data_IF_045546097693
#
_entry.id   IF_045546097693
#
_cell.length_a   1.000
_cell.length_b   1.000
_cell.length_c   1.000
_cell.angle_alpha   90.00
_cell.angle_beta   90.00
_cell.angle_gamma   90.00
#
_symmetry.space_group_name_H-M   'P 1'
#
loop_
_entity.id
_entity.type
_entity.pdbx_description
1 polymer ?
#
# COMPACT_ATOMS: atom_id res chain seq x y z
N UNK A 1 -34.35 -16.73 4.21
CA UNK A 1 -33.26 -15.78 3.95
C UNK A 1 -32.87 -14.79 4.46
N UNK A 2 -32.22 -14.46 5.48
CA UNK A 2 -31.55 -12.69 5.76
C UNK A 2 -31.63 -11.92 4.46
N UNK A 3 -31.45 -10.85 4.74
CA UNK A 3 -31.32 -10.04 3.59
C UNK A 3 -29.66 -9.55 3.50
N UNK A 4 -28.94 -10.27 2.30
CA UNK A 4 -27.85 -9.11 2.44
C UNK A 4 -27.35 -8.24 2.73
N UNK A 5 -26.39 -7.74 3.72
CA UNK A 5 -25.80 -5.97 4.30
C UNK A 5 -25.27 -5.79 3.02
N UNK A 6 -25.88 -4.50 2.52
CA UNK A 6 -25.25 -4.18 1.39
C UNK A 6 -24.23 -2.99 1.43
N UNK A 7 -22.91 -3.21 1.28
CA UNK A 7 -22.03 -2.18 1.45
C UNK A 7 -21.46 -1.60 0.25
N UNK A 8 -21.03 -0.42 0.27
CA UNK A 8 -20.15 0.77 -0.92
C UNK A 8 -18.69 0.62 -0.39
N UNK A 9 -17.48 0.20 -0.82
CA UNK A 9 -16.16 0.14 -0.82
C UNK A 9 -16.12 1.61 -1.86
N UNK A 10 -15.66 2.94 -0.86
CA UNK A 10 -15.86 3.98 -1.81
C UNK A 10 -14.55 4.26 -1.81
N UNK A 11 -13.43 4.49 -3.12
CA UNK A 11 -12.43 5.40 -3.42
C UNK A 11 -12.06 6.30 -4.37
N UNK A 12 -11.09 7.23 -4.22
CA UNK A 12 -11.27 8.11 -5.52
C UNK A 12 -10.52 8.02 -6.57
N UNK A 13 -9.51 6.99 -6.37
CA UNK A 13 -8.40 5.89 -6.85
C UNK A 13 -8.38 4.94 -7.23
N UNK A 14 -8.70 3.98 -8.39
CA UNK A 14 -8.71 2.49 -8.21
C UNK A 14 -7.80 2.19 -9.21
N UNK A 15 -6.00 2.33 -8.89
CA UNK A 15 -5.28 2.61 -9.96
C UNK A 15 -4.45 1.18 -9.14
N UNK A 16 -3.21 0.62 -9.44
CA UNK A 16 -2.48 -0.23 -8.77
C UNK A 16 -1.74 1.05 -7.51
N UNK A 17 -2.26 0.33 -6.26
CA UNK A 17 -1.95 1.20 -4.77
C UNK A 17 -2.21 0.21 -4.09
N UNK A 18 -1.59 0.39 -3.02
CA UNK A 18 -1.83 -0.68 -1.73
C UNK A 18 -3.58 -0.30 -0.93
N UNK A 19 -4.06 1.04 -1.30
CA UNK A 19 -5.25 1.17 -0.83
C UNK A 19 -6.33 0.30 -1.94
N UNK A 20 -5.80 0.21 -2.96
CA UNK A 20 -6.57 -0.95 -4.06
C UNK A 20 -6.90 -2.48 -3.62
N UNK A 21 -5.35 -2.26 -3.53
CA UNK A 21 -5.05 -4.23 -2.86
C UNK A 21 -5.66 -4.33 -1.55
N UNK A 22 -6.22 -3.43 -0.67
CA UNK A 22 -6.25 -4.14 0.37
C UNK A 22 -7.80 -4.07 0.77
N UNK A 23 -8.67 -2.71 -0.71
CA UNK A 23 -10.14 -3.15 -0.77
C UNK A 23 -10.40 -4.50 -1.73
N UNK A 24 -9.66 -4.41 -2.65
CA UNK A 24 -9.51 -6.20 -3.23
C UNK A 24 -9.53 -7.29 -1.86
N UNK A 25 -8.48 -7.24 -1.41
CA UNK A 25 -8.54 -8.13 -0.55
C UNK A 25 -9.48 -8.29 0.60
N UNK A 26 -10.47 -7.05 1.15
CA UNK A 26 -11.14 -7.46 1.39
C UNK A 26 -12.55 -7.71 1.06
N UNK A 27 -12.46 -7.52 -0.39
CA UNK A 27 -13.77 -7.96 -1.08
C UNK A 27 -13.76 -9.22 -1.57
N UNK A 28 -12.64 -10.15 -1.50
CA UNK A 28 -12.23 -11.25 -2.00
C UNK A 28 -12.43 -12.40 -0.86
N UNK A 29 -12.68 -12.04 0.52
CA UNK A 29 -12.17 -12.68 1.78
C UNK A 29 -13.66 -12.51 2.46
N UNK A 30 -14.41 -11.25 2.66
CA UNK A 30 -15.29 -11.34 3.46
C UNK A 30 -16.52 -12.02 2.59
N UNK A 31 -17.79 -12.91 3.58
CA UNK A 31 -18.49 -13.60 3.61
C UNK A 31 -19.63 -13.19 2.45
N UNK A 32 -19.51 -13.74 1.50
CA UNK A 32 -20.44 -13.27 0.24
C UNK A 32 -21.71 -13.95 -0.11
N UNK A 33 -22.35 -15.04 1.07
CA UNK A 33 -23.73 -15.24 1.59
C UNK A 33 -24.32 -14.03 2.69
N UNK A 34 -23.11 -13.08 3.47
CA UNK A 34 -23.52 -12.45 4.66
C UNK A 34 -23.65 -10.95 3.94
N UNK A 35 -22.53 -10.54 2.81
CA UNK A 35 -22.26 -9.32 2.43
C UNK A 35 -22.04 -9.21 1.03
N UNK A 36 -23.26 -8.03 0.20
CA UNK A 36 -23.29 -7.80 -0.83
C UNK A 36 -22.44 -6.59 -1.12
N UNK A 37 -20.90 -6.66 -1.58
CA UNK A 37 -20.06 -5.61 -1.94
C UNK A 37 -19.75 -5.37 -3.25
N UNK A 38 -19.70 -4.20 -3.24
CA UNK A 38 -19.91 -3.07 -4.37
C UNK A 38 -19.04 -2.10 -3.87
N UNK A 39 -17.53 -2.26 -5.16
CA UNK A 39 -16.87 -1.58 -5.15
C UNK A 39 -16.89 0.17 -6.03
N UNK A 40 -17.00 0.88 -5.79
CA UNK A 40 -17.41 2.52 -6.34
C UNK A 40 -15.91 3.17 -6.36
N UNK A 41 -15.68 3.47 -7.44
CA UNK A 41 -14.26 4.32 -7.84
C UNK A 41 -14.02 5.32 -8.77
N UNK A 42 -13.60 6.24 -8.96
CA UNK A 42 -13.17 7.68 -9.69
C UNK A 42 -12.33 6.74 -10.86
N UNK A 43 -12.86 7.19 -12.35
CA UNK A 43 -11.68 6.91 -13.43
C UNK A 43 -10.33 8.12 -12.73
N UNK A 44 -9.52 7.34 -13.43
CA UNK A 44 -9.30 6.35 -14.41
C UNK A 44 -8.62 5.06 -13.32
N UNK A 45 -8.76 4.09 -13.77
CA UNK A 45 -9.19 2.59 -12.84
C UNK A 45 -7.99 2.34 -13.95
N UNK A 46 -6.92 0.91 -13.33
CA UNK A 46 -6.37 0.31 -13.56
C UNK A 46 -7.04 -1.13 -14.16
N UNK A 47 -6.85 -1.27 -15.65
CA UNK A 47 -7.08 -2.81 -16.38
C UNK A 47 -7.07 -4.01 -15.38
N UNK A 48 -5.86 -4.06 -14.86
CA UNK A 48 -5.70 -5.33 -14.06
C UNK A 48 -6.53 -5.31 -12.56
N UNK A 49 -7.42 -3.99 -12.23
CA UNK A 49 -8.08 -4.19 -11.08
C UNK A 49 -9.22 -4.23 -11.32
N UNK A 50 -9.72 -3.95 -12.83
CA UNK A 50 -10.88 -4.20 -13.34
C UNK A 50 -11.22 -5.75 -13.61
N UNK A 51 -10.12 -6.32 -14.01
CA UNK A 51 -9.92 -7.69 -14.43
C UNK A 51 -10.16 -8.58 -13.03
N UNK A 52 -9.48 -8.10 -11.84
CA UNK A 52 -9.55 -9.19 -10.75
C UNK A 52 -10.84 -8.96 -9.93
N UNK A 53 -11.27 -7.73 -10.83
CA UNK A 53 -13.08 -7.47 -9.79
C UNK A 53 -13.61 -8.58 -10.79
N UNK A 54 -13.31 -8.40 -12.15
CA UNK A 54 -14.43 -9.65 -13.16
C UNK A 54 -14.25 -10.97 -12.83
N UNK A 55 -12.89 -11.34 -12.24
CA UNK A 55 -12.70 -13.17 -12.14
C UNK A 55 -12.98 -13.31 -10.58
N UNK A 56 -13.23 -12.33 -9.76
CA UNK A 56 -13.76 -12.57 -8.32
C UNK A 56 -14.77 -12.40 -8.32
N UNK A 57 -15.79 -11.92 -9.47
CA UNK A 57 -17.42 -11.43 -9.27
C UNK A 57 -17.93 -10.19 -7.95
N UNK A 58 -16.51 -9.05 -8.32
CA UNK A 58 -16.71 -8.39 -7.46
C UNK A 58 -17.62 -7.21 -7.91
N UNK A 59 -19.01 -6.54 -7.91
CA UNK A 59 -19.14 -5.32 -8.47
C UNK A 59 -18.32 -4.53 -8.85
N UNK A 60 -18.21 -3.51 -9.89
CA UNK A 60 -17.39 -2.47 -9.46
C UNK A 60 -18.42 -1.60 -10.74
N UNK A 61 -18.30 -0.14 -9.91
CA UNK A 61 -19.11 1.21 -10.68
C UNK A 61 -18.22 1.69 -10.78
N UNK A 62 -18.04 2.68 -11.83
CA UNK A 62 -16.67 3.06 -12.17
C UNK A 62 -17.51 4.24 -12.42
N UNK A 63 -16.78 5.93 -11.51
CA UNK A 63 -17.51 7.15 -11.81
C UNK A 63 -16.39 8.13 -12.57
N UNK A 64 -17.27 9.35 -13.34
CA UNK A 64 -17.22 9.92 -13.92
C UNK A 64 -15.19 10.31 -13.13
N UNK A 65 -13.95 10.92 -14.12
CA UNK A 65 -13.16 11.28 -13.26
C UNK A 65 -13.17 12.53 -12.33
N UNK A 66 -13.12 12.45 -10.79
CA UNK A 66 -13.00 13.38 -9.92
C UNK A 66 -11.88 14.72 -10.48
N UNK A 67 -10.87 14.72 -10.96
CA UNK A 67 -10.09 15.91 -11.57
C UNK A 67 -10.67 16.21 -12.71
N UNK A 68 -11.41 15.58 -14.04
CA UNK A 68 -11.36 16.25 -14.87
C UNK A 68 -13.11 16.81 -14.99
N UNK A 69 -14.17 15.79 -13.54
CA UNK A 69 -15.62 15.80 -14.23
C UNK A 69 -16.11 16.30 -12.78
N UNK A 70 -15.16 17.23 -11.64
CA UNK A 70 -16.21 16.66 -10.17
C UNK A 70 -16.92 16.86 -9.84
N UNK A 71 -18.38 17.59 -10.41
CA UNK A 71 -19.64 17.67 -10.34
C UNK A 71 -20.46 16.52 -10.65
N UNK A 72 -19.81 16.00 -12.00
CA UNK A 72 -20.75 14.35 -13.06
C UNK A 72 -20.23 13.41 -11.59
N UNK A 73 -19.11 13.61 -11.26
CA UNK A 73 -18.67 12.37 -10.20
C UNK A 73 -19.11 12.23 -8.82
N UNK A 74 -19.13 13.37 -8.06
CA UNK A 74 -19.92 13.44 -6.87
C UNK A 74 -21.59 13.49 -7.26
N UNK A 75 -22.18 13.55 -8.23
CA UNK A 75 -23.58 13.75 -8.86
C UNK A 75 -23.73 12.15 -8.90
N UNK A 76 -22.87 11.52 -9.71
CA UNK A 76 -23.07 10.00 -10.12
C UNK A 76 -22.86 9.06 -7.99
N UNK A 77 -21.98 9.53 -7.70
CA UNK A 77 -22.29 8.26 -6.25
C UNK A 77 -23.19 9.10 -5.82
N UNK A 78 -24.10 10.37 -5.94
CA UNK A 78 -25.37 10.20 -5.20
C UNK A 78 -26.27 9.59 -5.19
N UNK A 79 -26.58 9.53 -7.16
CA UNK A 79 -27.22 8.53 -7.79
C UNK A 79 -27.35 7.12 -7.64
N UNK A 80 -25.97 6.44 -6.93
CA UNK A 80 -25.92 5.80 -7.03
C UNK A 80 -25.81 4.92 -5.86
N UNK A 81 -25.62 5.67 -4.77
CA UNK A 81 -25.84 5.55 -3.64
C UNK A 81 -27.53 5.47 -2.92
N UNK A 82 -27.75 6.82 -3.87
CA UNK A 82 -29.49 6.41 -3.36
C UNK A 82 -30.14 5.25 -4.16
N UNK A 83 -29.89 4.93 -5.44
CA UNK A 83 -30.31 4.11 -6.21
C UNK A 83 -30.36 2.85 -5.63
N UNK A 84 -29.00 2.42 -4.68
CA UNK A 84 -28.50 1.32 -4.73
C UNK A 84 -29.14 0.06 -3.06
N UNK A 85 -29.35 1.81 -2.34
CA UNK A 85 -29.93 1.40 -0.72
C UNK A 85 -28.28 0.71 0.33
N UNK A 86 -27.35 1.18 0.00
CA UNK A 86 -26.61 0.74 0.60
C UNK A 86 -26.59 1.12 2.48
N UNK A 87 -26.30 -0.32 2.94
CA UNK A 87 -26.77 -0.16 4.62
C UNK A 87 -25.26 0.72 5.35
N UNK A 88 -23.85 0.48 4.66
CA UNK A 88 -22.95 1.13 4.61
C UNK A 88 -22.51 1.59 3.69
N UNK A 89 -21.84 2.72 3.70
CA UNK A 89 -20.73 3.03 2.93
C UNK A 89 -19.15 3.67 3.43
N UNK A 90 -18.14 2.61 3.20
CA UNK A 90 -17.09 2.29 3.75
C UNK A 90 -15.93 3.24 2.79
N UNK A 91 -15.49 4.39 3.08
CA UNK A 91 -14.45 5.47 2.05
C UNK A 91 -13.40 5.25 2.68
N UNK A 92 -12.12 4.69 1.68
CA UNK A 92 -10.75 4.82 1.75
C UNK A 92 -10.12 5.89 1.26
N UNK A 93 -9.34 6.61 1.96
CA UNK A 93 -7.97 7.34 1.99
C UNK A 93 -7.40 7.93 3.04
N UNK A 94 -6.83 9.24 2.20
CA UNK A 94 -5.89 9.54 3.29
C UNK A 94 -6.00 11.20 4.10
N UNK A 95 -7.30 11.26 3.66
CA UNK A 95 -7.57 13.05 3.85
C UNK A 95 -8.70 13.37 3.89
N UNK A 96 -9.23 14.79 4.86
CA UNK A 96 -10.85 14.93 5.35
C UNK A 96 -11.08 15.30 3.90
N UNK A 97 -10.66 15.07 2.90
CA UNK A 97 -11.62 15.63 1.75
C UNK A 97 -12.49 14.37 1.75
N UNK A 98 -12.25 13.12 2.14
CA UNK A 98 -13.17 12.04 2.39
C UNK A 98 -15.12 12.66 3.17
N UNK A 99 -14.86 13.71 3.65
CA UNK A 99 -15.79 14.08 4.23
C UNK A 99 -17.31 14.81 2.97
N UNK A 100 -16.37 14.82 1.45
CA UNK A 100 -17.48 15.17 0.94
C UNK A 100 -18.24 13.76 0.01
N UNK A 101 -17.44 12.42 -0.07
CA UNK A 101 -18.01 10.98 -0.06
C UNK A 101 -18.85 11.16 1.18
N UNK A 102 -18.62 11.42 2.44
CA UNK A 102 -19.50 11.20 3.10
C UNK A 102 -20.65 11.80 3.72
N UNK A 103 -20.29 12.98 3.35
CA UNK A 103 -21.83 13.77 2.73
C UNK A 103 -23.04 13.22 1.94
N UNK A 104 -22.14 13.26 0.85
CA UNK A 104 -22.78 12.29 -0.13
C UNK A 104 -23.25 11.62 0.33
N UNK A 105 -22.90 9.81 1.09
CA UNK A 105 -23.75 8.92 1.48
C UNK A 105 -24.58 9.49 2.79
N UNK A 106 -24.69 10.45 3.49
CA UNK A 106 -25.27 11.20 4.44
C UNK A 106 -26.89 11.46 3.47
N UNK A 107 -26.49 12.59 2.23
CA UNK A 107 -27.68 13.04 1.75
C UNK A 107 -28.53 11.80 0.73
N UNK A 108 -27.63 10.33 0.68
CA UNK A 108 -28.04 9.23 -0.02
C UNK A 108 -29.25 8.72 1.15
N UNK A 109 -28.75 8.48 2.37
CA UNK A 109 -29.66 8.26 3.71
C UNK A 109 -29.20 7.28 3.97
N UNK A 110 -27.63 6.70 3.73
CA UNK A 110 -26.77 5.85 4.81
C UNK A 110 -26.60 6.41 5.72
N UNK A 111 -27.32 5.17 6.92
CA UNK A 111 -27.00 5.41 8.03
C UNK A 111 -25.66 5.12 8.91
N UNK A 112 -24.61 4.14 8.16
CA UNK A 112 -23.48 3.79 8.65
C UNK A 112 -22.44 4.43 7.44
N UNK A 113 -21.38 5.36 8.19
CA UNK A 113 -20.54 5.81 7.31
C UNK A 113 -19.72 6.00 8.21
N UNK A 114 -18.48 5.00 7.07
CA UNK A 114 -16.69 4.75 7.90
C UNK A 114 -16.12 5.26 7.09
N UNK A 115 -14.64 5.84 7.82
CA UNK A 115 -13.89 6.89 7.57
C UNK A 115 -12.78 5.99 7.50
N UNK A 116 -12.11 5.36 6.18
CA UNK A 116 -10.83 4.28 6.34
C UNK A 116 -9.54 5.13 6.06
N UNK A 117 -8.90 5.71 7.39
CA UNK A 117 -7.76 6.30 6.71
C UNK A 117 -6.11 5.07 6.29
N UNK A 118 -5.14 5.77 5.22
CA UNK A 118 -4.46 4.37 4.56
C UNK A 118 -3.16 5.21 4.69
N UNK A 119 -2.90 6.75 5.19
CA UNK A 119 -1.76 7.31 4.95
C UNK A 119 -1.23 8.12 6.20
N UNK A 120 0.00 8.70 6.41
CA UNK A 120 0.08 9.94 7.41
C UNK A 120 0.07 11.47 6.53
N UNK A 121 -0.05 11.40 5.94
CA UNK A 121 -0.09 12.59 4.94
C UNK A 121 -0.66 12.85 3.72
N UNK A 122 -1.42 13.93 3.46
CA UNK A 122 -2.04 14.14 1.52
C UNK A 122 -1.56 14.83 1.03
N UNK A 123 -1.79 15.09 -0.07
CA UNK A 123 -0.57 15.98 -1.28
C UNK A 123 -2.15 17.62 -1.12
N UNK A 124 -2.86 17.77 -0.74
CA UNK A 124 -3.24 19.27 -0.38
C UNK A 124 -3.24 19.32 0.77
N UNK A 125 -2.88 19.72 1.64
CA UNK A 125 -2.78 20.22 2.96
C UNK A 125 -3.64 21.48 3.51
N UNK A 126 -4.01 22.37 2.74
CA UNK A 126 -4.64 23.40 2.90
C UNK A 126 -5.87 22.74 2.45
N UNK A 127 -6.70 21.94 2.21
CA UNK A 127 -8.05 21.54 2.09
C UNK A 127 -8.34 20.78 3.19
N UNK A 128 -7.24 20.03 3.63
CA UNK A 128 -7.29 18.73 4.26
C UNK A 128 -7.63 19.94 5.57
N UNK A 129 -6.99 20.64 5.86
CA UNK A 129 -7.15 21.67 7.38
C UNK A 129 -8.43 22.29 7.31
N UNK A 130 -8.90 22.46 6.14
CA UNK A 130 -10.28 23.25 6.35
C UNK A 130 -11.19 22.68 6.46
N UNK A 131 -11.57 21.30 5.47
CA UNK A 131 -12.47 20.12 6.31
C UNK A 131 -12.26 19.50 7.07
N UNK A 132 -11.38 19.24 7.73
CA UNK A 132 -10.93 18.58 9.41
C UNK A 132 -12.07 18.54 9.95
N UNK A 133 -12.24 19.82 10.53
CA UNK A 133 -13.44 19.95 11.60
C UNK A 133 -14.90 19.47 11.05
N UNK A 134 -15.19 19.51 10.02
CA UNK A 134 -16.22 18.92 9.82
C UNK A 134 -16.34 17.52 9.54
N UNK A 135 -14.83 17.16 8.96
CA UNK A 135 -14.84 15.66 8.58
C UNK A 135 -14.80 14.74 9.90
N UNK A 136 -14.71 15.22 11.31
CA UNK A 136 -14.50 14.83 12.38
C UNK A 136 -15.80 14.36 12.67
N UNK A 137 -16.96 15.21 12.40
CA UNK A 137 -18.25 15.34 12.25
C UNK A 137 -19.13 14.36 11.66
N UNK A 138 -18.80 13.95 10.66
CA UNK A 138 -19.61 13.12 9.33
C UNK A 138 -19.40 11.91 9.10
N UNK A 139 -18.78 11.49 9.27
CA UNK A 139 -18.38 10.06 9.83
C UNK A 139 -19.07 9.06 10.96
N UNK A 140 -19.58 7.77 10.76
CA UNK A 140 -20.02 7.14 12.03
C UNK A 140 -19.32 6.50 12.60
N UNK A 141 -17.95 5.64 12.00
CA UNK A 141 -16.84 4.95 12.60
C UNK A 141 -15.70 5.53 11.80
N UNK A 142 -14.88 5.61 12.52
CA UNK A 142 -13.07 5.75 12.34
C UNK A 142 -12.60 4.98 12.24
N UNK A 143 -11.57 3.95 10.75
CA UNK A 143 -11.09 2.92 11.09
C UNK A 143 -9.39 3.42 10.26
N UNK A 144 -8.58 3.17 10.96
CA UNK A 144 -6.73 3.38 10.13
C UNK A 144 -6.12 2.24 9.96
N UNK A 145 -5.79 1.99 8.76
CA UNK A 145 -4.74 1.20 8.87
C UNK A 145 -3.32 0.69 10.26
N UNK A 146 -3.05 2.04 10.78
CA UNK A 146 -1.94 1.70 11.94
C UNK A 146 -2.43 3.26 12.60
N UNK A 147 -1.53 3.35 14.11
CA UNK A 147 -2.06 4.43 15.08
C UNK A 147 -1.57 5.81 13.98
N UNK A 148 -0.30 5.46 13.89
CA UNK A 148 -0.11 7.02 13.20
C UNK A 148 -0.75 7.72 11.91
N UNK A 149 -1.29 6.55 11.20
CA UNK A 149 -2.67 6.87 10.44
C UNK A 149 -4.09 7.62 10.58
N UNK A 150 -4.05 7.07 11.98
CA UNK A 150 -5.27 7.12 13.05
C UNK A 150 -5.29 8.79 13.58
N UNK A 151 -4.09 9.08 14.25
CA UNK A 151 -3.53 9.84 14.95
C UNK A 151 -3.67 10.77 13.88
N UNK A 152 -2.88 11.28 12.52
CA UNK A 152 -3.24 11.93 11.70
C UNK A 152 -4.14 12.43 10.81
N UNK A 153 -5.35 11.49 10.64
CA UNK A 153 -6.83 11.57 10.21
C UNK A 153 -7.29 12.31 11.58
N UNK A 154 -7.88 11.66 12.13
CA UNK A 154 -8.50 11.98 13.35
C UNK A 154 -8.18 12.50 14.10
N UNK A 155 -6.76 12.65 14.73
CA UNK A 155 -6.51 13.03 15.92
C UNK A 155 -6.94 12.55 17.32
N UNK A 156 -7.74 13.34 18.00
CA UNK A 156 -8.31 12.81 19.47
C UNK A 156 -9.43 12.20 19.60
N UNK A 157 -10.48 12.28 18.21
CA UNK A 157 -11.27 11.27 18.00
C UNK A 157 -10.75 9.99 18.02
N UNK A 158 -11.79 8.80 18.63
CA UNK A 158 -10.97 7.40 18.54
C UNK A 158 -11.37 6.93 17.74
N UNK A 159 -10.78 6.03 17.08
CA UNK A 159 -10.73 5.07 16.17
C UNK A 159 -10.25 3.87 16.25
N UNK A 160 -10.56 2.72 15.36
CA UNK A 160 -10.23 1.37 15.16
C UNK A 160 -8.73 1.26 14.86
N UNK A 161 -8.35 0.11 14.78
CA UNK A 161 -7.00 -0.16 13.95
C UNK A 161 -7.22 -1.20 13.18
N UNK A 162 -7.53 -0.86 11.99
CA UNK A 162 -7.55 -2.57 10.98
C UNK A 162 -6.54 -2.20 10.02
N UNK A 163 -5.44 -3.45 10.50
CA UNK A 163 -4.12 -3.34 9.64
C UNK A 163 -4.78 -3.85 8.18
N UNK A 164 -3.81 -3.33 7.38
CA UNK A 164 -3.38 -3.85 6.01
C UNK A 164 -3.31 -5.17 5.69
N UNK A 165 -4.47 -5.86 5.89
CA UNK A 165 -4.71 -7.42 5.42
C UNK A 165 -4.18 -8.05 4.07
N UNK A 166 -3.03 -9.23 4.19
CA UNK A 166 -2.92 -10.24 2.63
C UNK A 166 -2.41 -11.26 3.30
N UNK A 167 -2.62 -11.87 2.02
CA UNK A 167 -1.84 -13.16 2.44
C UNK A 167 -0.49 -13.61 2.37
N UNK A 168 -0.67 -13.71 4.16
CA UNK A 168 1.29 -13.86 4.21
C UNK A 168 1.75 -15.03 4.06
N UNK A 169 1.07 -15.81 3.80
CA UNK A 169 1.89 -17.21 3.81
C UNK A 169 1.98 -17.13 2.26
N UNK A 170 1.45 -16.26 1.42
CA UNK A 170 2.58 -15.92 -0.42
C UNK A 170 3.91 -15.17 -0.04
N UNK A 171 4.43 -14.69 0.92
CA UNK A 171 5.72 -14.19 1.56
C UNK A 171 6.34 -14.54 1.97
N UNK A 172 6.75 -16.15 1.64
CA UNK A 172 7.99 -16.47 2.26
C UNK A 172 9.13 -16.83 0.99
N UNK A 173 10.32 -16.83 1.75
CA UNK A 173 11.44 -16.65 0.89
C UNK A 173 11.88 -18.16 0.07
N UNK A 174 11.78 -17.83 -1.44
CA UNK A 174 12.03 -18.88 -2.38
C UNK A 174 13.49 -18.95 -3.02
N UNK A 175 13.77 -20.23 -2.62
CA UNK A 175 15.03 -19.95 -3.58
C UNK A 175 15.14 -20.01 -4.82
N UNK A 176 13.97 -21.42 -5.17
CA UNK A 176 14.38 -21.87 -6.72
C UNK A 176 13.83 -20.35 -7.46
N UNK A 177 12.78 -19.53 -6.89
CA UNK A 177 12.14 -18.43 -7.23
C UNK A 177 13.77 -17.56 -7.34
N UNK A 178 14.21 -17.28 -6.70
CA UNK A 178 15.58 -16.49 -6.56
C UNK A 178 16.16 -16.73 -7.47
N UNK A 179 16.99 -18.23 -7.91
CA UNK A 179 17.53 -18.11 -8.92
C UNK A 179 16.95 -18.41 -9.95
N UNK A 180 15.22 -18.67 -10.26
CA UNK A 180 14.96 -18.16 -11.55
C UNK A 180 14.96 -16.67 -12.44
N UNK A 181 14.86 -15.77 -10.97
CA UNK A 181 15.14 -14.54 -11.22
C UNK A 181 16.04 -14.28 -11.52
N UNK A 182 17.27 -14.11 -11.03
CA UNK A 182 18.55 -13.94 -11.67
C UNK A 182 19.25 -14.17 -12.39
N UNK A 183 18.75 -15.86 -13.01
CA UNK A 183 19.09 -16.04 -14.12
C UNK A 183 18.59 -14.85 -15.22
N UNK A 184 17.27 -14.85 -14.94
CA UNK A 184 16.12 -13.78 -16.22
C UNK A 184 16.86 -12.78 -16.29
N UNK A 185 17.56 -12.54 -15.38
CA UNK A 185 18.15 -10.80 -15.41
C UNK A 185 18.92 -11.03 -15.52
N UNK A 186 20.19 -11.87 -15.61
CA UNK A 186 21.77 -11.85 -15.54
C UNK A 186 22.17 -11.53 -14.84
N UNK A 187 21.85 -11.63 -13.66
CA UNK A 187 22.32 -10.69 -12.39
C UNK A 187 22.73 -12.13 -11.00
N UNK A 188 23.05 -13.31 -11.75
CA UNK A 188 23.36 -14.73 -10.55
C UNK A 188 24.42 -14.21 -9.61
N UNK A 189 25.29 -13.67 -9.96
CA UNK A 189 26.53 -13.79 -8.84
C UNK A 189 26.60 -11.82 -8.65
N UNK A 190 25.54 -11.21 -8.67
CA UNK A 190 25.26 -9.94 -8.82
C UNK A 190 24.53 -9.71 -7.04
N UNK A 191 25.52 -8.45 -5.99
CA UNK A 191 24.33 -7.62 -5.03
C UNK A 191 22.95 -6.90 -5.52
N UNK A 192 22.28 -7.63 -5.10
CA UNK A 192 20.71 -7.22 -5.84
C UNK A 192 20.19 -6.58 -4.88
N UNK A 193 20.15 -4.57 -5.09
CA UNK A 193 19.67 -4.45 -3.84
C UNK A 193 18.24 -4.05 -4.29
N UNK A 194 17.14 -3.98 -3.64
CA UNK A 194 15.44 -3.67 -4.08
C UNK A 194 15.00 -2.94 -3.85
N UNK A 195 14.06 -2.69 -4.78
CA UNK A 195 12.75 -0.99 -4.38
C UNK A 195 11.81 -2.07 -5.15
N UNK A 196 10.42 -1.94 -4.58
CA UNK A 196 9.43 -2.14 -4.89
C UNK A 196 8.33 -1.15 -4.53
N UNK A 197 8.00 -0.39 -5.43
CA UNK A 197 7.03 0.88 -5.20
C UNK A 197 6.71 1.70 -6.35
N UNK A 198 5.43 2.68 -6.28
CA UNK A 198 5.31 3.50 -7.05
C UNK A 198 6.34 4.68 -7.06
N UNK A 199 6.49 5.02 -8.79
CA UNK A 199 7.55 5.80 -8.54
C UNK A 199 7.25 7.36 -8.39
N UNK A 200 7.09 7.86 -7.19
CA UNK A 200 6.16 9.34 -6.85
C UNK A 200 7.45 10.16 -6.27
N UNK A 201 7.13 10.86 -6.19
CA UNK A 201 8.36 12.42 -4.67
C UNK A 201 7.79 11.20 -3.33
N UNK A 202 6.98 10.26 -2.72
CA UNK A 202 6.51 10.18 -2.00
C UNK A 202 7.87 8.70 -1.62
N UNK A 203 7.71 8.03 -2.68
CA UNK A 203 9.06 6.36 -2.19
C UNK A 203 10.15 7.05 -3.02
N UNK A 204 10.45 8.70 -3.56
CA UNK A 204 11.42 8.42 -3.52
C UNK A 204 13.44 7.73 -3.97
N UNK A 205 12.75 7.35 -4.97
CA UNK A 205 13.43 6.74 -6.06
C UNK A 205 14.68 7.59 -6.42
N UNK A 206 15.10 9.50 -6.72
CA UNK A 206 15.85 9.65 -7.02
C UNK A 206 16.87 9.62 -5.42
N UNK A 207 16.78 9.34 -4.62
CA UNK A 207 17.75 9.75 -3.34
C UNK A 207 17.95 7.95 -3.66
N UNK A 208 17.49 7.14 -4.00
CA UNK A 208 18.00 6.27 -3.74
C UNK A 208 18.93 5.13 -4.98
N UNK A 209 18.99 5.85 -6.41
CA UNK A 209 19.85 6.15 -7.50
C UNK A 209 21.22 6.66 -7.23
N UNK A 210 20.86 7.66 -6.42
CA UNK A 210 22.16 8.76 -5.62
C UNK A 210 22.76 7.72 -4.65
N UNK A 211 22.95 7.30 -4.03
CA UNK A 211 22.63 6.00 -3.03
C UNK A 211 23.00 4.66 -3.49
N UNK A 212 22.56 4.19 -4.43
CA UNK A 212 23.09 3.21 -5.34
C UNK A 212 24.47 3.90 -6.02
N UNK A 213 24.47 4.66 -6.43
CA UNK A 213 25.62 5.21 -7.49
C UNK A 213 26.92 5.19 -6.45
N UNK A 214 26.64 5.64 -5.22
CA UNK A 214 27.98 5.13 -3.71
C UNK A 214 28.06 3.87 -3.83
N UNK A 215 27.25 3.15 -3.63
CA UNK A 215 27.43 1.75 -4.02
C UNK A 215 28.45 0.95 -4.90
N UNK A 216 28.08 1.07 -5.56
CA UNK A 216 28.68 1.06 -7.33
C UNK A 216 29.80 1.23 -7.37
N UNK A 217 30.66 2.96 -6.70
CA UNK A 217 31.53 3.24 -6.69
C UNK A 217 32.87 2.39 -6.15
N UNK A 218 32.62 1.30 -4.98
CA UNK A 218 33.21 -0.01 -4.29
C UNK A 218 32.64 -1.05 -4.37
N UNK A 219 31.86 -1.38 -5.09
CA UNK A 219 31.28 -2.55 -5.04
C UNK A 219 30.79 -2.97 -6.81
N UNK A 220 31.84 -3.17 -7.52
CA UNK A 220 31.30 -3.48 -9.15
C UNK A 220 30.23 -4.29 -9.64
N UNK A 221 29.98 -5.37 -8.95
CA UNK A 221 29.12 -6.23 -9.11
C UNK A 221 27.54 -5.99 -7.94
N UNK A 222 27.42 -4.90 -7.81
CA UNK A 222 26.22 -4.61 -7.48
C UNK A 222 25.19 -4.06 -8.67
N UNK A 223 23.67 -4.45 -8.13
CA UNK A 223 22.91 -4.53 -9.05
C UNK A 223 21.43 -3.28 -8.18
N UNK A 224 21.11 -2.31 -8.73
CA UNK A 224 19.99 -1.48 -8.33
C UNK A 224 18.41 -2.04 -9.47
N UNK A 225 17.75 -2.94 -8.43
CA UNK A 225 16.25 -3.90 -9.37
C UNK A 225 15.25 -2.89 -8.80
N UNK A 226 15.03 -2.34 -9.35
CA UNK A 226 13.77 -0.78 -9.08
C UNK A 226 12.52 -1.49 -10.18
N UNK A 227 11.28 -1.94 -9.19
CA UNK A 227 9.83 -2.41 -9.42
C UNK A 227 8.81 -1.80 -9.41
N UNK A 228 8.74 -1.33 -10.32
CA UNK A 228 6.85 -0.79 -10.12
C UNK A 228 7.09 0.04 -11.41
N UNK A 229 6.06 1.33 -11.44
CA UNK A 229 6.01 2.28 -12.74
C UNK A 229 5.03 3.72 -11.65
N UNK A 230 5.20 4.60 -12.46
CA UNK A 230 3.98 6.08 -11.72
C UNK A 230 4.37 7.34 -12.20
N UNK A 231 3.44 8.38 -12.12
CA UNK A 231 3.66 10.25 -12.48
C UNK A 231 5.79 10.19 -12.73
N UNK A 232 6.08 9.84 -11.79
CA UNK A 232 8.15 10.08 -11.69
C UNK A 232 8.22 9.02 -12.16
N UNK A 233 7.88 7.70 -13.48
CA UNK A 233 8.96 7.08 -14.14
C UNK A 233 9.57 7.10 -15.53
N UNK A 234 9.14 8.18 -16.33
CA UNK A 234 10.24 9.42 -17.13
C UNK A 234 11.56 10.09 -16.51
N UNK A 235 11.10 10.63 -15.46
CA UNK A 235 12.02 11.38 -15.06
C UNK A 235 12.86 10.14 -13.97
N UNK A 236 12.39 9.64 -13.31
CA UNK A 236 13.92 8.63 -12.55
C UNK A 236 14.28 7.83 -14.05
N UNK A 237 13.83 7.34 -15.37
CA UNK A 237 14.64 6.97 -16.17
C UNK A 237 15.58 7.65 -16.91
N UNK A 238 15.27 8.79 -16.63
CA UNK A 238 16.15 10.55 -17.39
C UNK A 238 17.11 10.33 -16.44
N UNK A 239 17.12 9.95 -15.42
CA UNK A 239 17.77 10.16 -14.22
C UNK A 239 19.13 8.81 -14.61
N UNK A 240 18.29 7.70 -14.88
CA UNK A 240 19.25 6.44 -15.15
C UNK A 240 19.64 6.54 -16.19
N UNK A 241 19.62 7.10 -17.51
CA UNK A 241 19.87 7.34 -18.69
C UNK A 241 21.65 7.80 -18.24
N UNK A 242 21.30 9.16 -17.83
CA UNK A 242 22.39 9.74 -17.67
C UNK A 242 23.52 9.81 -16.45
N UNK A 243 23.13 8.33 -15.78
CA UNK A 243 24.27 7.91 -14.75
C UNK A 243 24.98 6.94 -15.28
N UNK A 244 26.54 6.88 -14.86
CA UNK A 244 27.73 6.50 -15.04
C UNK A 244 27.50 4.77 -15.08
N UNK A 245 26.31 4.57 -14.40
CA UNK A 245 26.12 3.22 -13.58
C UNK A 245 25.01 2.88 -14.16
N UNK A 246 24.23 3.04 -15.61
CA UNK A 246 22.89 2.83 -16.18
C UNK A 246 22.88 1.40 -16.08
N UNK A 247 24.34 0.47 -16.50
CA UNK A 247 24.26 -0.82 -16.78
C UNK A 247 23.50 -1.61 -15.63
N UNK A 248 24.22 -1.14 -14.13
CA UNK A 248 23.74 -1.73 -13.28
C UNK A 248 22.28 -1.56 -12.60
N UNK A 249 21.61 -0.78 -12.97
CA UNK A 249 20.26 0.13 -12.55
C UNK A 249 19.10 -1.10 -13.64
N UNK A 250 18.54 -1.63 -13.21
CA UNK A 250 17.19 -2.14 -13.43
C UNK A 250 15.97 -1.61 -14.01
N UNK A 251 15.56 -1.15 -14.31
CA UNK A 251 13.63 -0.83 -14.42
C UNK A 251 12.89 -2.13 -14.97
N UNK A 252 12.47 -2.48 -13.63
CA UNK A 252 11.68 -4.13 -13.92
C UNK A 252 10.26 -3.56 -14.96
N UNK A 253 9.80 -2.40 -14.34
CA UNK A 253 8.42 -2.24 -14.28
C UNK A 253 7.42 -2.82 -13.34
N UNK A 254 5.91 -3.24 -13.85
CA UNK A 254 4.99 -4.01 -12.76
C UNK A 254 4.97 -5.14 -12.60
N UNK A 255 4.82 -5.98 -12.56
CA UNK A 255 4.53 -7.22 -11.97
C UNK A 255 3.82 -8.12 -10.74
N UNK A 256 3.08 -8.66 -11.02
CA UNK A 256 1.91 -9.67 -9.83
C UNK A 256 3.19 -10.37 -8.94
N UNK A 257 4.30 -10.69 -9.43
CA UNK A 257 5.30 -11.86 -8.61
C UNK A 257 6.45 -11.34 -8.07
N UNK A 258 5.82 -10.25 -7.14
CA UNK A 258 6.56 -9.58 -6.51
C UNK A 258 7.15 -10.52 -5.14
N UNK A 259 6.62 -11.69 -4.89
CA UNK A 259 7.20 -12.63 -3.91
C UNK A 259 8.86 -12.92 -4.51
N UNK A 260 8.81 -13.23 -5.66
CA UNK A 260 10.21 -13.96 -6.78
C UNK A 260 10.67 -12.42 -6.63
N UNK A 261 10.36 -11.51 -7.15
CA UNK A 261 11.68 -10.37 -6.84
C UNK A 261 11.97 -9.90 -5.30
N UNK A 262 11.30 -10.07 -3.92
CA UNK A 262 12.19 -10.29 -3.19
C UNK A 262 12.92 -11.21 -2.68
N UNK A 263 12.56 -12.21 -2.92
CA UNK A 263 13.63 -13.68 -2.83
C UNK A 263 14.96 -13.50 -3.72
N UNK A 264 14.85 -12.71 -4.72
CA UNK A 264 15.87 -12.52 -5.97
C UNK A 264 16.81 -11.21 -5.10
N UNK A 265 16.37 -10.54 -4.34
CA UNK A 265 17.12 -9.25 -3.57
C UNK A 265 17.47 -9.68 -2.22
N UNK A 266 18.83 -9.18 -2.05
CA UNK A 266 19.72 -9.45 -1.52
C UNK A 266 19.54 -7.99 0.30
N UNK A 267 19.00 -7.15 -0.09
CA UNK A 267 18.63 -6.07 0.98
C UNK A 267 17.70 -5.04 0.29
N UNK A 268 16.89 -4.70 0.97
CA UNK A 268 15.48 -4.08 0.59
C UNK A 268 15.18 -2.26 1.01
N UNK A 269 15.14 -1.74 0.36
CA UNK A 269 15.86 -0.24 0.49
C UNK A 269 14.42 0.59 0.09
N UNK A 270 13.97 1.18 0.94
CA UNK A 270 13.01 2.09 1.49
C UNK A 270 13.23 3.46 1.70
N UNK A 271 13.53 4.38 1.27
CA UNK A 271 13.92 5.97 1.06
C UNK A 271 12.59 6.50 1.29
N UNK A 272 11.35 6.16 1.35
CA UNK A 272 10.48 6.73 1.37
C UNK A 272 10.19 8.07 2.64
N UNK A 273 9.60 9.22 1.75
CA UNK A 273 8.92 10.82 2.71
C UNK A 273 8.37 10.59 3.96
N UNK A 274 7.07 9.65 3.42
CA UNK A 274 6.31 9.47 4.71
C UNK A 274 5.64 7.88 4.16
N UNK A 275 4.68 6.85 4.99
CA UNK A 275 4.15 6.24 4.73
C UNK A 275 3.23 6.33 5.96
N UNK A 276 2.20 5.45 5.58
CA UNK A 276 0.75 5.05 6.19
C UNK A 276 1.06 3.64 7.08
N UNK A 277 1.37 2.84 6.29
CA UNK A 277 1.36 1.40 6.65
C UNK A 277 2.26 0.81 5.25
N UNK A 278 3.24 1.13 5.17
CA UNK A 278 4.01 0.56 3.53
C UNK A 278 3.81 -1.04 3.48
N UNK A 279 3.21 -1.98 2.70
CA UNK A 279 2.78 -2.99 2.95
C UNK A 279 3.77 -3.91 1.74
N UNK A 280 4.59 -2.89 1.12
CA UNK A 280 5.86 -3.54 0.25
C UNK A 280 7.31 -3.69 1.58
N UNK A 281 6.94 -3.12 2.88
CA UNK A 281 8.22 -3.37 4.09
C UNK A 281 7.69 -4.25 4.65
N UNK A 282 6.53 -5.35 5.06
CA UNK A 282 5.96 -5.77 5.64
C UNK A 282 6.26 -7.29 4.36
N UNK A 283 5.71 -7.33 3.26
CA UNK A 283 5.86 -8.50 1.96
C UNK A 283 7.73 -8.39 2.42
N UNK A 284 8.71 -7.47 2.42
CA UNK A 284 9.99 -7.96 1.88
C UNK A 284 10.48 -8.53 3.46
N UNK A 285 9.38 -8.02 4.54
CA UNK A 285 10.46 -8.85 5.83
C UNK A 285 9.91 -10.03 6.32
N UNK A 286 8.46 -10.38 5.72
CA UNK A 286 7.85 -11.52 5.42
C UNK A 286 8.87 -13.03 4.97
N UNK A 287 9.61 -12.01 3.66
CA UNK A 287 10.59 -13.04 3.20
C UNK A 287 11.89 -12.79 3.54
N UNK A 288 12.03 -12.80 5.15
CA UNK A 288 13.22 -12.53 5.48
C UNK A 288 14.28 -11.68 5.11
N UNK A 289 13.72 -10.57 3.99
CA UNK A 289 14.85 -9.63 3.29
C UNK A 289 14.99 -8.54 4.37
N UNK A 290 16.32 -8.13 4.65
CA UNK A 290 17.28 -7.04 5.17
C UNK A 290 16.75 -5.95 4.73
N UNK A 291 16.05 -5.02 5.30
CA UNK A 291 15.62 -4.06 5.69
C UNK A 291 16.43 -2.66 5.86
N UNK A 292 16.69 -1.73 4.74
CA UNK A 292 16.83 -0.14 5.01
C UNK A 292 15.76 0.84 4.68
N UNK A 293 14.97 1.88 6.04
CA UNK A 293 14.10 2.36 5.97
C UNK A 293 14.42 3.65 6.16
N UNK A 294 13.77 4.47 5.81
CA UNK A 294 13.20 6.05 5.98
C UNK A 294 13.41 5.56 7.64
N UNK A 295 13.96 6.87 8.36
CA UNK A 295 13.33 7.61 9.57
C UNK A 295 11.89 8.39 9.83
N UNK A 296 11.23 8.37 8.49
CA UNK A 296 9.91 9.37 8.26
C UNK A 296 8.96 7.84 7.99
N UNK A 297 9.27 6.80 8.19
CA UNK A 297 8.47 5.55 7.75
C UNK A 297 8.01 5.12 9.13
N UNK A 298 6.64 4.95 9.38
CA UNK A 298 5.78 4.02 10.63
C UNK A 298 6.83 3.32 11.00
N UNK A 299 7.45 3.32 12.22
CA UNK A 299 7.98 2.08 12.80
C UNK A 299 6.96 1.21 13.10
N UNK A 300 5.51 1.16 12.84
CA UNK A 300 4.54 -0.04 13.05
C UNK A 300 4.73 -1.17 12.58
N UNK A 301 5.62 -0.98 11.83
CA UNK A 301 5.69 -2.17 10.56
C UNK A 301 7.18 -2.81 11.10
N UNK A 302 7.96 -2.77 11.90
CA UNK A 302 8.70 -3.22 12.36
C UNK A 302 9.04 -4.48 13.07
N UNK A 303 9.81 -5.64 12.54
CA UNK A 303 9.45 -6.83 13.04
C UNK A 303 10.82 -7.00 13.98
N UNK A 304 11.17 -5.97 14.28
CA UNK A 304 12.72 -5.71 15.17
C UNK A 304 14.20 -5.99 14.47
N UNK A 305 14.02 -6.22 13.00
CA UNK A 305 15.37 -5.60 12.17
C UNK A 305 15.30 -5.35 11.35
N UNK A 306 14.41 -3.91 11.39
CA UNK A 306 14.68 -3.13 10.04
C UNK A 306 16.13 -2.17 10.48
N UNK A 307 16.88 -1.57 9.38
CA UNK A 307 17.98 -0.62 10.10
C UNK A 307 17.38 0.77 9.40
N UNK A 308 17.03 1.79 10.51
CA UNK A 308 16.23 2.98 10.65
C UNK A 308 17.35 4.09 9.91
N UNK A 309 17.01 5.01 9.06
CA UNK A 309 18.25 6.07 8.33
C UNK A 309 17.84 7.22 8.05
N UNK A 310 18.32 8.29 8.41
CA UNK A 310 17.60 9.72 8.28
C UNK A 310 17.86 9.86 6.14
N UNK A 311 16.56 9.98 5.93
CA UNK A 311 16.32 10.61 4.19
C UNK A 311 17.68 11.96 4.45
N UNK A 312 17.97 12.79 5.23
CA UNK A 312 18.89 14.16 5.12
C UNK A 312 20.09 13.48 5.29
N UNK A 313 20.59 12.64 5.72
CA UNK A 313 22.16 11.95 5.51
C UNK A 313 22.36 11.90 4.51
N UNK A 314 23.78 11.75 4.26
CA UNK A 314 24.83 11.68 3.10
C UNK A 314 24.17 10.42 2.48
N UNK A 315 24.17 10.37 1.10
CA UNK A 315 23.95 9.12 0.19
C UNK A 315 25.20 7.71 0.38
N UNK A 316 26.50 8.51 1.12
CA UNK A 316 27.50 7.37 1.57
C UNK A 316 27.12 6.83 2.80
N UNK A 317 26.51 6.97 3.43
CA UNK A 317 25.55 6.85 4.66
C UNK A 317 25.12 5.75 4.67
N UNK A 318 24.08 5.47 3.52
CA UNK A 318 23.10 4.75 3.75
C UNK A 318 23.69 3.52 2.40
N UNK A 319 25.05 4.27 1.40
CA UNK A 319 25.48 3.17 0.95
C UNK A 319 26.67 2.20 1.57
N UNK A 320 26.99 2.50 2.36
CA UNK A 320 28.00 1.71 3.54
C UNK A 320 26.50 0.99 4.70
N UNK A 321 25.89 1.35 5.31
CA UNK A 321 24.61 0.53 5.40
C UNK A 321 24.64 -0.91 4.83
N UNK A 322 23.72 -0.13 3.76
CA UNK A 322 23.84 -0.94 2.49
C UNK A 322 24.11 -2.50 2.08
N UNK A 323 26.08 -1.66 1.94
CA UNK A 323 26.55 -3.45 1.89
C UNK A 323 27.05 -4.04 3.52
N UNK A 324 27.37 -3.32 4.54
CA UNK A 324 27.04 -3.86 5.46
C UNK A 324 25.86 -4.80 6.13
N UNK A 325 24.88 -4.62 5.61
CA UNK A 325 23.34 -5.48 5.96
C UNK A 325 23.02 -6.54 4.66
N UNK A 326 23.93 -6.17 3.29
CA UNK A 326 23.41 -7.59 2.24
C UNK A 326 23.99 -8.77 2.37
N UNK A 327 25.27 -8.59 3.73
CA UNK A 327 25.69 -10.10 4.38
C UNK A 327 24.76 -11.30 5.03
N UNK A 328 23.93 -11.08 4.90
CA UNK A 328 22.69 -12.13 5.59
C UNK A 328 22.73 -13.30 4.45
N UNK A 329 22.95 -14.48 5.36
CA UNK A 329 22.87 -15.73 4.45
C UNK A 329 21.14 -16.45 4.60
N UNK A 330 20.88 -16.83 3.06
CA UNK A 330 19.56 -17.39 2.73
C UNK A 330 19.13 -17.94 3.69
N UNK A 331 20.02 -18.84 4.79
CA UNK A 331 19.93 -19.84 5.79
C UNK A 331 19.07 -18.70 6.99
N UNK A 332 19.53 -17.59 7.24
CA UNK A 332 19.17 -16.74 8.15
C UNK A 332 17.75 -16.35 7.60
N UNK A 333 17.72 -16.05 6.64
CA UNK A 333 15.92 -15.71 5.31
C UNK A 333 15.16 -16.49 5.95
N UNK A 334 15.37 -17.82 5.79
CA UNK A 334 14.00 -18.99 6.37
C UNK A 334 14.24 -19.04 7.43
N UNK A 335 14.76 -18.61 8.12
CA UNK A 335 14.65 -18.66 9.97
C UNK A 335 14.20 -17.53 10.37
N UNK A 336 14.21 -16.41 9.64
CA UNK A 336 13.73 -15.30 9.85
C UNK A 336 11.79 -15.17 10.33
N UNK A 337 10.73 -15.74 9.72
CA UNK A 337 9.47 -16.31 9.14
C UNK A 337 9.25 -16.71 10.80
N UNK A 338 9.89 -17.94 11.35
CA UNK A 338 9.58 -19.02 12.36
C UNK A 338 9.98 -17.72 13.70
N UNK A 339 11.23 -16.69 13.26
CA UNK A 339 11.35 -16.09 14.73
C UNK A 339 10.11 -15.22 14.51
N UNK A 340 9.69 -14.55 13.59
CA UNK A 340 8.69 -13.27 13.48
C UNK A 340 6.95 -13.78 13.42
N UNK A 341 6.86 -14.92 13.59
CA UNK A 341 5.27 -15.57 13.19
C UNK A 341 4.48 -15.20 13.95
N UNK A 342 3.79 -14.76 15.31
CA UNK A 342 3.09 -13.81 15.59
C UNK A 342 3.07 -12.58 15.26
N UNK A 343 4.06 -11.56 15.19
CA UNK A 343 3.98 -10.51 14.63
C UNK A 343 3.84 -10.84 12.96
N UNK A 344 3.88 -11.80 11.80
CA UNK A 344 3.28 -11.70 10.76
C UNK A 344 1.77 -11.90 10.64
N UNK A 345 1.24 -12.95 11.31
CA UNK A 345 -0.03 -13.21 11.64
C UNK A 345 -0.99 -12.25 12.02
N UNK A 346 -0.44 -11.09 12.60
CA UNK A 346 -0.96 -9.83 13.35
C UNK A 346 -1.49 -8.89 11.91
N UNK A 347 -1.01 -9.58 10.30
CA UNK A 347 -1.27 -8.94 9.23
C UNK A 347 -2.03 -10.05 8.56
N UNK A 348 -2.59 -11.18 8.30
CA UNK A 348 -2.97 -12.07 8.26
C UNK A 348 -4.56 -11.39 7.56
N UNK A 349 -4.88 -11.87 6.33
CA UNK A 349 -6.11 -11.20 5.94
C UNK A 349 -7.10 -11.82 6.68
N UNK A 350 -7.14 -12.75 7.06
CA UNK A 350 -8.27 -13.75 7.54
C UNK A 350 -8.47 -13.15 8.90
N UNK A 351 -7.59 -12.58 9.84
CA UNK A 351 -7.65 -11.84 10.87
C UNK A 351 -8.23 -10.81 10.60
N UNK A 352 -7.42 -9.85 9.85
CA UNK A 352 -8.10 -8.68 9.53
C UNK A 352 -9.58 -8.32 9.27
N UNK A 353 -9.89 -9.28 8.28
CA UNK A 353 -11.62 -9.59 7.49
C UNK A 353 -12.23 -10.20 8.88
N UNK A 354 -11.68 -10.87 9.87
CA UNK A 354 -12.93 -11.36 11.01
C UNK A 354 -13.01 -10.09 12.08
N UNK A 355 -12.08 -9.33 11.72
CA UNK A 355 -11.64 -7.69 12.75
C UNK A 355 -13.07 -7.26 12.21
N UNK A 356 -13.10 -7.02 10.84
CA UNK A 356 -13.92 -6.13 9.93
C UNK A 356 -15.04 -6.22 10.10
N UNK A 357 -15.54 -7.92 9.86
CA UNK A 357 -16.58 -8.53 9.93
C UNK A 357 -16.98 -8.41 10.95
N UNK A 358 -16.62 -7.99 12.71
CA UNK A 358 -17.11 -7.89 13.72
C UNK A 358 -17.91 -6.44 13.81
N UNK A 359 -16.73 -5.58 13.40
CA UNK A 359 -17.43 -4.03 12.85
C UNK A 359 -18.49 -3.49 12.62
N UNK A 360 -18.50 -4.23 11.05
CA UNK A 360 -20.13 -4.08 10.63
C UNK A 360 -20.97 -4.75 11.05
N UNK A 361 -21.09 -6.07 11.43
CA UNK A 361 -22.06 -6.75 12.72
C UNK A 361 -22.46 -5.39 13.77
N UNK A 362 -21.65 -5.43 14.24
CA UNK A 362 -21.74 -4.27 15.44
C UNK A 362 -22.57 -2.97 14.86
N UNK A 363 -21.67 -2.41 13.90
CA UNK A 363 -22.92 -1.26 13.65
C UNK A 363 -23.85 -1.17 13.03
N UNK A 364 -24.19 -2.80 12.48
CA UNK A 364 -25.47 -2.99 11.54
C UNK A 364 -26.56 -3.26 12.57
N UNK A 365 -26.40 -3.72 14.16
CA UNK A 365 -26.76 -4.12 15.14
C UNK A 365 -27.06 -3.00 16.21
N UNK A 366 -26.82 -2.02 15.73
CA UNK A 366 -26.96 -0.70 16.71
C UNK A 366 -27.81 -0.04 15.65
#
# INVERSE_FOLDING_TARGET
MNQKIKIAMVTNHFGITGISTVILNYCKELDRHKYDLTVIAGKPIAEENRKECAENGICLIELPSRHQESVKHYVSLWKVLKQNHYDIVHVHGSSSMMAVELTIAKMAGVKIRIAHSHNTMCPNMKIHRILNPYFRKIYTQALACGKMAGDWLFGENEFEIIPNGFHTELFEFDEEERKRVKKELDIEDKLVIGHIGRFNEQKNQEYLIKTFEQVAKVCGDAVLLLVGTGPNFNRVKGIIDNSLYKNQIILYGVTKETRAMYSAMDVFVLPSRYEGLPVVLLEAQMTGLPCIVSDKVTREVDFGEIQWLSIEDATTNWAKSILQTAVKSNVQRRNYRSKHITRIQSYDINQTVNQLDRIYERLVHQ
#
